data_IF_984165994073
#
_entry.id   IF_984165994073
#
_cell.length_a   1.000
_cell.length_b   1.000
_cell.length_c   1.000
_cell.angle_alpha   90.00
_cell.angle_beta   90.00
_cell.angle_gamma   90.00
#
_symmetry.space_group_name_H-M   'P 1'
#
loop_
_entity.id
_entity.type
_entity.pdbx_description
1 polymer ?
#
# COMPACT_ATOMS: atom_id res chain seq x y z
N UNK A 1 7.07 9.92 -21.29
CA UNK A 1 7.74 9.52 -19.96
C UNK A 1 6.25 8.64 -19.61
N UNK A 2 6.81 7.72 -18.44
CA UNK A 2 5.45 7.17 -18.19
C UNK A 2 5.45 7.39 -16.65
N UNK A 3 4.28 8.16 -16.66
CA UNK A 3 3.92 8.71 -15.10
C UNK A 3 3.93 7.86 -13.97
N UNK A 4 4.50 8.24 -12.59
CA UNK A 4 4.51 6.94 -11.76
C UNK A 4 4.49 7.61 -10.34
N UNK A 5 3.74 6.98 -9.43
CA UNK A 5 3.03 7.09 -8.82
C UNK A 5 3.85 6.91 -7.47
N UNK A 6 4.46 7.14 -6.59
CA UNK A 6 5.33 6.96 -5.85
C UNK A 6 4.75 6.84 -4.12
N UNK A 7 4.62 5.31 -3.71
CA UNK A 7 4.64 4.88 -2.15
C UNK A 7 5.81 5.23 -1.76
N UNK A 8 5.81 5.60 -0.82
CA UNK A 8 7.03 5.36 0.41
C UNK A 8 6.12 4.20 1.94
N UNK A 9 6.88 3.74 2.47
CA UNK A 9 6.89 3.03 3.41
C UNK A 9 7.91 3.16 4.60
N UNK A 10 7.01 4.00 5.63
CA UNK A 10 7.64 4.10 6.58
C UNK A 10 6.93 3.64 8.22
N UNK A 11 7.26 4.25 9.13
CA UNK A 11 6.19 4.09 10.52
C UNK A 11 6.41 5.10 11.23
N UNK A 12 4.81 5.18 11.81
CA UNK A 12 5.14 6.33 12.69
C UNK A 12 4.48 5.26 14.22
N UNK A 13 4.98 6.88 15.33
CA UNK A 13 4.15 6.30 16.83
C UNK A 13 2.97 6.79 16.64
N UNK A 14 1.87 5.67 17.50
CA UNK A 14 0.68 5.66 17.47
C UNK A 14 0.78 5.37 19.27
N UNK A 15 0.36 6.51 19.69
CA UNK A 15 0.19 6.61 21.23
C UNK A 15 -0.74 5.91 21.42
N UNK A 16 -0.43 4.36 22.78
CA UNK A 16 -1.82 3.78 22.87
C UNK A 16 -2.21 4.81 24.54
N UNK A 17 -1.13 5.55 24.91
CA UNK A 17 -1.57 6.51 26.40
C UNK A 17 -0.46 7.40 26.38
N UNK A 18 -0.93 8.12 27.51
CA UNK A 18 0.30 9.53 27.83
C UNK A 18 1.99 9.45 27.62
N UNK A 19 2.38 7.97 27.76
CA UNK A 19 3.51 7.46 27.95
C UNK A 19 4.35 6.53 27.20
N UNK A 20 3.00 5.85 26.68
CA UNK A 20 3.24 4.27 26.10
C UNK A 20 3.06 4.51 24.44
N UNK A 21 4.15 4.39 23.38
CA UNK A 21 3.73 4.39 22.14
C UNK A 21 3.88 2.62 21.62
N UNK A 22 3.52 2.30 20.57
CA UNK A 22 3.84 1.66 19.38
C UNK A 22 4.15 1.95 18.06
N UNK A 23 4.91 1.57 17.55
CA UNK A 23 5.34 1.46 15.77
C UNK A 23 3.79 0.77 14.87
N UNK A 24 3.55 1.88 14.15
CA UNK A 24 2.64 1.48 13.07
C UNK A 24 3.03 1.54 11.67
N UNK A 25 3.11 0.54 11.19
CA UNK A 25 3.64 0.80 9.69
C UNK A 25 2.70 2.07 8.64
N UNK A 26 3.30 2.75 7.96
CA UNK A 26 2.88 3.75 7.11
C UNK A 26 2.87 3.28 5.85
N UNK A 27 2.15 3.65 4.93
CA UNK A 27 2.27 3.84 3.76
C UNK A 27 1.89 5.25 2.91
N UNK A 28 2.38 6.04 2.72
CA UNK A 28 2.03 7.35 1.97
C UNK A 28 2.39 7.48 0.74
N UNK A 29 1.22 8.36 -0.51
CA UNK A 29 1.62 8.64 -1.41
C UNK A 29 2.06 9.79 -2.26
N UNK A 30 2.79 9.77 -2.89
CA UNK A 30 3.42 11.33 -3.74
C UNK A 30 2.00 12.35 -3.94
N UNK A 31 0.99 12.01 -4.17
CA UNK A 31 -0.79 12.37 -3.76
C UNK A 31 -1.10 13.28 -2.63
N UNK A 32 -0.32 12.16 -2.07
CA UNK A 32 -0.92 12.89 -0.45
C UNK A 32 -1.91 11.78 0.51
N UNK A 33 -2.05 11.13 -0.38
CA UNK A 33 -2.87 9.75 0.65
C UNK A 33 -2.12 8.89 1.38
N UNK A 34 -2.82 8.19 2.63
CA UNK A 34 -2.09 7.92 3.74
C UNK A 34 -2.77 6.81 4.22
N UNK A 35 -2.14 5.77 4.53
CA UNK A 35 -2.86 4.64 5.61
C UNK A 35 -2.09 4.25 6.36
N UNK A 36 -2.57 4.38 7.67
CA UNK A 36 -1.39 3.29 8.64
C UNK A 36 -2.31 2.35 8.87
N UNK A 37 -1.51 1.82 9.63
CA UNK A 37 -2.50 0.30 10.50
C UNK A 37 -1.39 -1.19 10.03
N UNK A 38 -2.14 -2.24 10.78
CA UNK A 38 -1.38 -3.62 10.28
C UNK A 38 -1.61 -4.27 9.39
N UNK A 39 -2.31 -4.09 9.24
CA UNK A 39 -3.45 -4.90 7.60
C UNK A 39 -2.91 -4.70 6.12
N UNK A 40 -3.36 -4.64 5.04
CA UNK A 40 -2.81 -5.05 3.79
C UNK A 40 -2.98 -3.36 3.09
N UNK A 41 -2.31 -2.27 3.83
CA UNK A 41 -2.10 -1.15 3.73
C UNK A 41 -1.94 -0.47 1.86
N UNK A 42 -1.04 -1.46 1.00
CA UNK A 42 -0.40 -1.24 -0.06
C UNK A 42 -1.89 -1.76 -1.33
N UNK A 43 -2.70 -2.45 -0.84
CA UNK A 43 -3.84 -2.82 -1.58
C UNK A 43 -5.14 -1.58 -0.98
N UNK A 44 -5.76 -1.52 0.15
CA UNK A 44 -6.25 0.02 0.21
C UNK A 44 -6.11 1.30 -0.43
N UNK A 45 -4.36 1.64 -0.83
CA UNK A 45 -4.08 2.74 -0.99
C UNK A 45 -4.15 2.42 -2.31
N UNK A 46 -3.73 1.82 -3.24
CA UNK A 46 -4.09 1.10 -4.58
C UNK A 46 -5.60 1.25 -5.19
N UNK A 47 -6.42 0.83 -4.28
CA UNK A 47 -7.83 0.79 -4.81
C UNK A 47 -7.93 2.53 -4.61
N UNK A 48 -8.01 3.21 -3.62
CA UNK A 48 -8.63 4.83 -3.70
C UNK A 48 -7.89 5.41 -4.88
N UNK A 49 -6.20 4.94 -4.83
CA UNK A 49 -5.59 6.08 -6.49
C UNK A 49 -6.23 5.53 -7.30
N UNK A 50 -6.81 3.97 -7.80
CA UNK A 50 -7.90 3.64 -8.73
C UNK A 50 -9.04 4.35 -8.89
N UNK A 51 -9.95 4.40 -7.75
CA UNK A 51 -11.10 5.42 -7.59
C UNK A 51 -10.98 6.59 -7.98
N UNK A 52 -9.54 7.10 -7.53
CA UNK A 52 -10.03 8.77 -7.82
C UNK A 52 -9.41 9.33 -9.34
N UNK A 53 -8.53 8.26 -9.87
CA UNK A 53 -7.22 8.73 -11.05
C UNK A 53 -7.59 7.23 -12.08
N UNK A 54 -9.19 6.93 -12.82
CA UNK A 54 -9.39 6.06 -13.61
C UNK A 54 -8.73 5.56 -14.67
N UNK A 55 -8.14 6.90 -14.98
CA UNK A 55 -7.77 7.02 -16.55
C UNK A 55 -5.84 7.00 -16.24
N UNK A 56 -5.84 6.69 -15.37
CA UNK A 56 -4.41 6.42 -15.05
C UNK A 56 -3.50 5.27 -15.23
N UNK A 57 -2.91 5.47 -16.35
CA UNK A 57 -2.27 4.05 -16.99
C UNK A 57 -0.86 4.13 -16.44
N UNK A 58 -0.13 4.71 -15.53
CA UNK A 58 1.28 4.68 -14.94
C UNK A 58 1.36 4.07 -14.17
N UNK A 59 2.95 3.52 -13.67
CA UNK A 59 3.79 2.80 -12.86
C UNK A 59 3.42 3.18 -11.45
N UNK A 60 3.09 1.96 -10.56
CA UNK A 60 3.17 2.12 -9.06
C UNK A 60 4.69 1.85 -8.67
N UNK A 61 5.48 3.01 -8.00
CA UNK A 61 6.57 2.44 -7.30
C UNK A 61 6.64 2.10 -5.80
N UNK A 62 6.82 1.51 -5.18
CA UNK A 62 7.01 1.24 -3.47
C UNK A 62 8.29 1.13 -3.11
N UNK A 63 8.86 2.04 -2.41
CA UNK A 63 9.95 2.58 -1.37
C UNK A 63 10.13 2.06 0.15
N UNK A 64 11.09 2.09 0.38
CA UNK A 64 11.33 2.03 1.90
C UNK A 64 12.81 2.73 2.25
N UNK A 65 12.11 4.12 2.26
CA UNK A 65 13.85 5.38 1.97
C UNK A 65 14.00 5.32 1.06
N UNK A 66 14.99 5.19 0.88
CA UNK A 66 15.52 5.15 -0.99
C UNK A 66 15.47 3.57 -1.52
N UNK A 67 15.19 2.30 -0.90
CA UNK A 67 15.48 0.84 -1.47
C UNK A 67 13.81 0.98 -2.05
N UNK A 68 14.06 0.44 -3.12
CA UNK A 68 12.93 0.04 -4.08
C UNK A 68 12.19 -1.53 -3.89
N UNK A 69 11.13 -1.71 -3.08
CA UNK A 69 10.66 -2.57 -2.58
C UNK A 69 9.93 -3.55 -3.05
N UNK A 70 9.79 -3.34 -3.70
CA UNK A 70 8.66 -3.91 -5.43
C UNK A 70 8.93 -3.88 -6.83
N UNK A 71 8.84 -4.85 -7.36
CA UNK A 71 8.39 -4.27 -8.71
C UNK A 71 7.74 -3.68 -9.39
N UNK A 72 8.22 -2.37 -10.14
CA UNK A 72 6.82 -1.02 -10.32
C UNK A 72 6.32 -2.01 -11.37
N UNK A 73 5.14 -1.72 -11.03
CA UNK A 73 3.75 -2.42 -11.78
C UNK A 73 2.81 -1.56 -11.96
N UNK A 74 1.57 -1.45 -13.21
CA UNK A 74 0.67 -0.18 -13.26
C UNK A 74 -0.28 -0.53 -12.20
N UNK A 75 -0.72 0.72 -11.94
CA UNK A 75 -1.48 0.91 -10.86
C UNK A 75 -2.56 -0.01 -10.84
N UNK A 76 -3.66 -0.47 -12.69
CA UNK A 76 -4.79 -1.14 -12.84
C UNK A 76 -4.30 -2.31 -12.01
N UNK A 77 -3.47 -2.54 -12.51
CA UNK A 77 -3.18 -4.04 -12.00
C UNK A 77 -2.83 -4.58 -10.52
N UNK A 78 -1.79 -3.71 -9.88
CA UNK A 78 -1.03 -3.65 -8.58
C UNK A 78 -2.15 -3.94 -7.59
N UNK A 79 -1.76 -5.39 -6.57
CA UNK A 79 -2.17 -5.74 -5.62
C UNK A 79 -3.66 -6.09 -5.58
N UNK A 80 -4.22 -6.34 -6.70
CA UNK A 80 -5.02 -6.99 -6.97
C UNK A 80 -5.39 -8.26 -6.26
N UNK A 81 -6.21 -8.67 -5.64
CA UNK A 81 -6.16 -10.05 -4.63
C UNK A 81 -6.28 -10.66 -5.97
N UNK A 82 -5.24 -11.53 -5.82
CA UNK A 82 -5.36 -12.75 -6.91
C UNK A 82 -6.81 -13.99 -6.30
N UNK A 83 -6.60 -14.94 -6.60
CA UNK A 83 -7.06 -16.58 -6.04
C UNK A 83 -6.61 -16.60 -4.72
N UNK A 84 -7.23 -16.44 -3.39
CA UNK A 84 -6.19 -17.20 -3.17
C UNK A 84 -5.94 -18.64 -3.22
N UNK A 85 -5.00 -18.93 -3.28
CA UNK A 85 -4.38 -20.56 -3.33
C UNK A 85 -4.78 -21.46 -2.61
N UNK A 86 -5.99 -22.43 -3.10
CA UNK A 86 -6.78 -23.23 -2.53
C UNK A 86 -5.74 -23.63 -1.48
N UNK A 87 -4.75 -24.13 -1.48
CA UNK A 87 -4.24 -25.06 -0.17
C UNK A 87 -3.81 -23.73 0.51
N UNK A 88 -3.76 -22.50 0.97
CA UNK A 88 -4.33 -21.59 1.65
C UNK A 88 -5.24 -20.79 2.16
N UNK A 89 -6.77 -21.26 1.64
CA UNK A 89 -7.92 -21.28 1.83
C UNK A 89 -8.04 -21.52 2.96
N UNK A 90 -8.61 -20.97 4.09
CA UNK A 90 -9.52 -21.36 5.23
C UNK A 90 -10.52 -22.16 4.98
N UNK A 91 -10.38 -23.06 4.90
CA UNK A 91 -12.13 -24.38 5.02
C UNK A 91 -12.96 -23.99 6.22
N UNK A 92 -14.01 -23.19 5.55
CA UNK A 92 -15.01 -22.54 6.22
C UNK A 92 -15.36 -24.05 7.56
N UNK A 93 -15.52 -23.95 8.55
CA UNK A 93 -15.89 -24.99 9.37
C UNK A 93 -17.45 -24.20 9.58
#
# INVERSE_FOLDING_TARGET
MTETIRINLDAVRVYRNKGEYREVGRARTSLGHEITGDGAKLAKLASILREENPDFNGLLEVYRGDTLCFIPMPLKSAFLRGSQPEHLGKEQA
#
